data_IF_963922437495
#
_entry.id   IF_963922437495
#
_cell.length_a   1.000
_cell.length_b   1.000
_cell.length_c   1.000
_cell.angle_alpha   90.00
_cell.angle_beta   90.00
_cell.angle_gamma   90.00
#
_symmetry.space_group_name_H-M   'P 1'
#
loop_
_entity.id
_entity.type
_entity.pdbx_description
1 polymer ?
#
# COMPACT_ATOMS: atom_id res chain seq x y z
N UNK A 1 3.61 11.99 -18.43
CA UNK A 1 4.03 11.42 -17.24
C UNK A 1 3.42 12.59 -16.39
N UNK A 2 2.95 12.28 -15.00
CA UNK A 2 3.19 12.84 -13.90
C UNK A 2 4.14 13.78 -13.22
N UNK A 3 4.34 14.82 -13.33
CA UNK A 3 5.43 15.70 -13.35
C UNK A 3 6.76 15.76 -14.45
N UNK A 4 6.06 15.56 -15.40
CA UNK A 4 7.00 16.09 -16.51
C UNK A 4 7.61 17.32 -16.54
N UNK A 5 8.86 17.11 -16.80
CA UNK A 5 10.17 18.52 -16.57
C UNK A 5 10.21 19.19 -15.42
N UNK A 6 9.74 18.44 -14.36
CA UNK A 6 10.22 18.72 -12.69
C UNK A 6 11.16 17.19 -12.04
N UNK A 7 11.86 18.19 -11.64
CA UNK A 7 12.87 17.13 -10.67
C UNK A 7 12.03 16.80 -9.68
N UNK A 8 12.42 15.57 -9.51
CA UNK A 8 11.47 14.19 -8.28
C UNK A 8 12.50 14.26 -7.59
N UNK A 9 12.26 14.27 -6.03
CA UNK A 9 12.62 13.52 -5.25
C UNK A 9 11.98 12.10 -4.59
N UNK A 10 13.13 11.37 -4.78
CA UNK A 10 12.72 10.01 -3.82
C UNK A 10 13.53 8.89 -3.70
N UNK A 11 13.26 7.85 -3.52
CA UNK A 11 13.64 6.32 -3.60
C UNK A 11 13.69 5.34 -4.40
N UNK A 12 15.14 5.68 -4.60
CA UNK A 12 15.23 4.32 -5.85
C UNK A 12 15.16 2.94 -5.25
N UNK A 13 13.95 2.46 -6.25
CA UNK A 13 14.07 0.70 -5.68
C UNK A 13 14.44 -0.27 -6.86
N UNK A 14 15.36 0.55 -8.14
CA UNK A 14 15.77 -0.56 -9.07
C UNK A 14 16.31 -1.45 -8.29
N UNK A 15 17.13 -1.81 -7.78
CA UNK A 15 18.19 -2.79 -7.00
C UNK A 15 18.17 -3.33 -5.38
N UNK A 16 16.51 -3.14 -5.29
CA UNK A 16 15.88 -3.72 -4.25
C UNK A 16 15.40 -5.92 -4.77
N UNK A 17 15.41 -6.47 -3.66
CA UNK A 17 15.14 -7.54 -4.22
C UNK A 17 13.69 -7.84 -4.13
N UNK A 18 13.31 -8.85 -5.11
CA UNK A 18 12.08 -9.05 -5.54
C UNK A 18 11.06 -9.17 -4.09
N UNK A 19 10.41 -8.85 -4.05
CA UNK A 19 9.44 -9.01 -3.04
C UNK A 19 7.84 -10.02 -3.15
N UNK A 20 7.27 -10.69 -2.44
CA UNK A 20 6.44 -11.52 -2.44
C UNK A 20 5.60 -11.07 -1.58
N UNK A 21 5.51 -9.94 -1.06
CA UNK A 21 4.72 -8.98 -0.31
C UNK A 21 4.44 -7.61 -0.81
N UNK A 22 3.42 -7.15 -0.30
CA UNK A 22 3.17 -5.40 -0.13
C UNK A 22 4.29 -4.61 0.71
N UNK A 23 5.08 -3.89 0.07
CA UNK A 23 5.84 -2.95 1.27
C UNK A 23 4.98 -1.65 1.35
N UNK A 24 4.38 -1.62 2.50
CA UNK A 24 3.74 -0.56 2.99
C UNK A 24 4.84 1.04 3.25
N UNK A 25 5.96 0.37 3.27
CA UNK A 25 6.55 1.42 4.27
C UNK A 25 7.12 2.37 2.98
N UNK A 26 7.16 1.80 2.04
CA UNK A 26 7.14 3.20 0.55
C UNK A 26 6.05 4.03 1.06
N UNK A 27 4.69 3.39 0.66
CA UNK A 27 3.74 4.05 0.54
C UNK A 27 3.45 5.41 1.76
N UNK A 28 3.76 4.88 2.93
CA UNK A 28 3.81 5.43 4.32
C UNK A 28 4.98 6.46 4.47
N UNK A 29 6.23 6.09 3.84
CA UNK A 29 7.19 7.03 3.57
C UNK A 29 6.95 8.51 2.91
N UNK A 30 6.27 7.58 1.69
CA UNK A 30 6.15 9.03 0.55
C UNK A 30 4.96 10.02 1.05
N UNK A 31 3.87 9.17 1.37
CA UNK A 31 2.84 10.04 2.60
C UNK A 31 3.58 10.91 3.58
N UNK A 32 4.79 10.51 4.45
CA UNK A 32 4.93 11.36 5.19
C UNK A 32 5.98 12.50 4.79
N UNK A 33 6.85 12.74 3.41
CA UNK A 33 7.62 13.06 2.57
C UNK A 33 6.62 13.90 1.99
N UNK A 34 5.26 14.00 1.51
CA UNK A 34 4.66 14.71 0.57
C UNK A 34 4.12 15.99 1.74
N UNK A 35 4.55 17.40 1.61
CA UNK A 35 4.05 18.19 2.04
C UNK A 35 2.33 18.55 2.39
N UNK A 36 2.22 19.14 3.42
CA UNK A 36 0.92 19.05 4.18
C UNK A 36 -0.31 19.99 3.46
N UNK A 37 0.34 20.80 2.44
CA UNK A 37 -0.72 21.76 1.63
C UNK A 37 -1.13 21.14 0.63
N UNK A 38 -0.29 19.66 0.00
CA UNK A 38 -0.42 18.28 -1.33
C UNK A 38 -1.39 17.81 -0.88
N UNK A 39 -2.48 17.36 -1.46
CA UNK A 39 -3.19 16.47 -1.56
C UNK A 39 -2.44 14.79 -2.28
N UNK A 40 -1.96 13.83 -0.97
CA UNK A 40 -1.60 12.71 -1.16
C UNK A 40 -1.97 11.77 -2.09
N UNK A 41 -3.60 11.37 -1.46
CA UNK A 41 -4.29 10.62 -1.83
C UNK A 41 -5.28 10.83 -2.85
N UNK A 42 -5.55 10.72 -4.15
CA UNK A 42 -6.49 10.90 -4.53
C UNK A 42 -7.85 10.17 -4.60
N UNK A 43 -9.19 10.42 -5.47
CA UNK A 43 -10.32 10.36 -5.08
C UNK A 43 -10.34 8.73 -5.94
N UNK A 44 -9.61 8.29 -6.26
CA UNK A 44 -9.50 6.76 -6.28
C UNK A 44 -8.95 5.66 -5.97
N UNK A 45 -7.71 6.41 -5.07
CA UNK A 45 -7.20 5.59 -4.20
C UNK A 45 -8.31 4.49 -3.47
N UNK A 46 -9.53 4.76 -2.98
CA UNK A 46 -10.31 3.89 -2.11
C UNK A 46 -10.45 2.82 -3.10
N UNK A 47 -10.78 3.06 -4.50
CA UNK A 47 -11.37 1.85 -5.88
C UNK A 47 -9.91 1.46 -6.15
N UNK A 48 -8.35 1.63 -5.61
CA UNK A 48 -7.35 0.52 -5.87
C UNK A 48 -6.80 -0.07 -4.89
N UNK A 49 -7.74 0.07 -3.35
CA UNK A 49 -7.42 -0.63 -2.01
C UNK A 49 -8.37 -0.96 -1.91
N UNK A 50 -9.42 -1.41 -2.47
CA UNK A 50 -10.70 -1.92 -2.40
C UNK A 50 -11.20 -1.27 -0.71
N UNK A 51 -10.77 -0.46 -0.30
CA UNK A 51 -11.81 0.06 0.94
C UNK A 51 -10.82 1.14 1.48
N UNK A 52 -11.66 2.31 2.02
CA UNK A 52 -11.47 3.35 2.68
C UNK A 52 -10.55 2.92 4.13
N UNK A 53 -10.00 2.34 4.25
CA UNK A 53 -9.52 1.82 5.51
C UNK A 53 -7.97 2.16 5.72
N UNK A 54 -7.12 1.54 4.29
CA UNK A 54 -5.87 1.85 4.10
C UNK A 54 -5.78 3.35 4.31
N UNK A 55 -6.56 3.95 3.53
CA UNK A 55 -5.94 5.58 3.82
C UNK A 55 -5.94 5.94 5.04
N UNK A 56 -7.35 5.82 6.19
CA UNK A 56 -7.72 6.23 7.31
C UNK A 56 -6.68 6.21 8.41
N UNK A 57 -6.07 4.51 7.98
CA UNK A 57 -4.78 4.29 8.94
C UNK A 57 -3.36 4.99 9.09
N UNK A 58 -3.24 4.89 7.99
CA UNK A 58 -1.97 6.10 6.86
C UNK A 58 -1.99 7.59 7.77
N UNK A 59 -3.27 8.10 7.25
CA UNK A 59 -3.48 9.34 8.20
C UNK A 59 -3.29 9.29 9.42
N UNK A 60 -4.17 7.87 10.33
CA UNK A 60 -4.05 8.27 11.40
C UNK A 60 -2.65 7.74 12.32
N UNK A 61 -1.44 7.32 11.36
CA UNK A 61 0.09 7.28 12.05
C UNK A 61 0.58 5.91 11.90
N UNK A 62 -0.75 4.77 11.52
CA UNK A 62 -0.64 3.65 11.97
C UNK A 62 1.03 2.50 11.43
N UNK A 63 1.62 2.23 11.69
CA UNK A 63 2.38 1.37 11.23
C UNK A 63 2.34 0.46 10.09
N UNK A 64 3.16 0.25 9.41
CA UNK A 64 2.96 -0.88 8.01
C UNK A 64 2.24 -2.39 8.76
N UNK A 65 3.20 -2.73 10.05
CA UNK A 65 2.92 -4.04 10.70
C UNK A 65 1.37 -3.65 11.29
N UNK A 66 0.96 -2.74 12.22
CA UNK A 66 -0.34 -2.49 12.85
C UNK A 66 -1.62 -2.63 11.04
N UNK A 67 -0.93 -1.96 10.31
CA UNK A 67 -1.91 -2.21 8.92
C UNK A 67 -2.53 -3.64 8.19
N UNK A 68 -1.16 -4.39 8.35
CA UNK A 68 -0.90 -5.65 8.01
C UNK A 68 -1.84 -6.88 8.60
N UNK A 69 -1.52 -6.33 10.14
CA UNK A 69 -2.02 -7.26 11.39
C UNK A 69 -3.55 -6.94 10.98
N UNK A 70 -3.91 -6.14 10.73
CA UNK A 70 -5.30 -5.40 10.68
C UNK A 70 -6.38 -6.55 8.98
N UNK A 71 -5.54 -7.25 8.15
CA UNK A 71 -5.06 -7.80 7.34
C UNK A 71 -5.57 -9.51 7.78
N UNK A 72 -4.69 -9.93 8.27
CA UNK A 72 -4.47 -11.35 8.84
C UNK A 72 -5.84 -11.92 8.66
N UNK A 73 -6.99 -11.46 9.50
CA UNK A 73 -8.53 -12.38 9.71
C UNK A 73 -9.18 -12.54 8.16
N UNK A 74 -8.61 -11.12 7.29
CA UNK A 74 -9.04 -11.45 5.62
C UNK A 74 -8.47 -11.89 4.75
N UNK A 75 -7.31 -12.07 4.95
CA UNK A 75 -6.45 -13.47 4.18
C UNK A 75 -6.37 -14.77 4.82
N UNK A 76 -6.57 -15.19 5.86
CA UNK A 76 -6.88 -16.26 6.30
C UNK A 76 -7.93 -17.07 5.96
N UNK A 77 -8.83 -15.98 5.76
CA UNK A 77 -10.40 -16.78 5.56
C UNK A 77 -10.74 -17.02 4.02
N UNK A 78 -9.72 -16.06 3.37
CA UNK A 78 -9.45 -16.13 1.29
C UNK A 78 -8.79 -17.53 1.23
N UNK A 79 -7.66 -17.39 2.43
CA UNK A 79 -7.17 -18.98 2.16
C UNK A 79 -7.89 -20.18 2.18
N UNK A 80 -8.74 -20.26 2.97
CA UNK A 80 -9.86 -21.02 3.57
C UNK A 80 -10.23 -21.14 2.01
N UNK A 81 -11.15 -20.39 1.46
CA UNK A 81 -11.59 -20.29 0.24
C UNK A 81 -11.11 -20.42 -0.90
N UNK A 82 -10.10 -20.11 -1.31
CA UNK A 82 -9.19 -20.60 -2.29
C UNK A 82 -8.23 -21.79 -2.45
N UNK A 83 -8.82 -22.45 -1.49
CA UNK A 83 -7.89 -23.94 -1.58
C UNK A 83 -9.12 -24.88 -2.22
N UNK A 84 -10.11 -24.33 -1.92
CA UNK A 84 -11.08 -25.45 -2.64
C UNK A 84 -10.93 -25.09 -4.64
N UNK A 85 -10.59 -24.58 -5.04
CA UNK A 85 -10.62 -23.76 -6.32
C UNK A 85 -8.50 -24.04 -6.83
N UNK A 86 -7.73 -24.64 -5.46
CA UNK A 86 -6.84 -24.79 -6.34
C UNK A 86 -6.40 -25.63 -7.16
N UNK A 87 -5.60 -25.23 -8.38
CA UNK A 87 -5.52 -27.09 -9.47
C UNK A 87 -4.19 -26.80 -9.30
N UNK A 88 -3.15 -25.84 -8.63
CA UNK A 88 -1.94 -26.91 -8.55
C UNK A 88 -1.60 -26.59 -7.09
N UNK A 89 -0.22 -27.52 -7.16
CA UNK A 89 0.02 -27.67 -5.31
C UNK A 89 0.72 -26.71 -4.29
#
# INVERSE_FOLDING_TARGET
>A
PKFKDKICHGLDLRNKPELNFINLDWLIEAYKATPKDQEFFQATFIHHAGTDSLQKQIEAGKTAEEIKAGWQTGLDNFKNVREKYLIYP
#
